data_IF_574075052498
#
_entry.id   IF_574075052498
#
_cell.length_a   1.000
_cell.length_b   1.000
_cell.length_c   1.000
_cell.angle_alpha   90.00
_cell.angle_beta   90.00
_cell.angle_gamma   90.00
#
_symmetry.space_group_name_H-M   'P 1'
#
loop_
_entity.id
_entity.type
_entity.pdbx_description
1 polymer ?
#
# COMPACT_ATOMS: atom_id res chain seq x y z
N UNK A 1 12.54 59.64 -13.47
CA UNK A 1 11.01 59.62 -12.54
C UNK A 1 11.31 58.50 -12.21
N UNK A 2 11.63 58.08 -10.81
CA UNK A 2 12.15 56.69 -10.11
C UNK A 2 10.24 56.89 -9.16
N UNK A 3 10.14 56.08 -8.94
CA UNK A 3 8.34 55.77 -8.33
C UNK A 3 9.01 54.15 -7.45
N UNK A 4 9.43 55.15 -6.44
CA UNK A 4 9.72 54.20 -5.15
C UNK A 4 8.30 53.44 -4.50
N UNK A 5 8.48 52.25 -4.64
CA UNK A 5 7.55 51.11 -3.61
C UNK A 5 8.02 50.75 -2.63
N UNK A 6 7.20 51.43 -1.27
CA UNK A 6 7.44 51.17 -0.03
C UNK A 6 7.04 49.89 0.42
N UNK A 7 7.42 48.92 0.70
CA UNK A 7 7.09 47.77 1.29
C UNK A 7 7.04 48.33 2.65
N UNK A 8 5.72 47.68 3.90
CA UNK A 8 5.89 47.90 5.13
C UNK A 8 6.01 46.15 5.81
N UNK A 9 6.87 46.77 6.81
CA UNK A 9 7.30 45.73 7.28
C UNK A 9 6.72 44.69 8.13
N UNK A 10 7.46 43.90 8.29
CA UNK A 10 6.68 42.61 9.07
C UNK A 10 7.23 42.87 10.59
N UNK A 11 5.84 42.93 11.80
CA UNK A 11 6.24 43.27 13.11
C UNK A 11 6.80 41.89 14.04
N UNK A 12 6.98 40.61 13.42
CA UNK A 12 7.16 39.66 14.56
C UNK A 12 8.94 39.47 14.24
N UNK A 13 9.68 40.23 14.41
CA UNK A 13 10.77 39.95 15.19
C UNK A 13 11.14 40.52 16.56
N UNK A 14 10.83 39.71 17.82
CA UNK A 14 11.75 39.70 18.84
C UNK A 14 10.98 38.98 19.63
N UNK A 15 11.64 37.79 20.53
CA UNK A 15 11.68 37.37 21.89
C UNK A 15 12.14 36.43 22.07
N UNK A 16 13.39 37.14 21.35
CA UNK A 16 14.48 35.82 22.53
C UNK A 16 14.57 35.73 24.52
N UNK A 17 13.99 35.13 25.28
CA UNK A 17 14.59 35.42 26.37
C UNK A 17 15.29 33.97 26.83
N UNK A 18 16.55 34.10 27.61
CA UNK A 18 17.56 33.01 27.76
C UNK A 18 16.98 32.01 28.97
N UNK A 19 17.57 30.68 28.70
CA UNK A 19 17.64 29.77 29.58
C UNK A 19 18.09 29.83 30.94
N UNK A 20 17.10 29.72 32.00
CA UNK A 20 18.02 29.69 32.96
C UNK A 20 18.17 27.79 33.25
N UNK A 21 19.35 27.38 33.50
CA UNK A 21 19.94 26.19 33.83
C UNK A 21 19.66 26.06 35.51
N UNK A 22 18.68 25.12 35.70
CA UNK A 22 18.68 24.74 37.59
C UNK A 22 18.77 23.08 37.31
N UNK A 23 20.02 23.02 37.47
CA UNK A 23 20.70 21.33 38.32
C UNK A 23 20.02 20.66 39.10
N UNK A 24 19.36 20.00 39.17
CA UNK A 24 19.03 19.20 40.34
C UNK A 24 19.04 17.53 39.99
N UNK A 25 20.21 17.04 40.87
CA UNK A 25 20.44 15.80 40.78
C UNK A 25 19.75 14.46 41.88
N UNK A 26 20.00 13.26 41.58
CA UNK A 26 18.56 12.47 41.51
C UNK A 26 18.11 11.78 42.70
N UNK A 27 16.85 11.56 43.29
CA UNK A 27 16.53 10.86 44.04
C UNK A 27 15.91 9.28 43.67
N UNK A 28 16.86 8.16 44.07
CA UNK A 28 15.92 6.89 43.68
C UNK A 28 15.48 6.32 44.71
N UNK A 29 14.06 6.63 43.86
CA UNK A 29 12.64 5.45 44.87
C UNK A 29 12.58 4.38 44.23
N UNK A 30 12.70 3.31 45.08
CA UNK A 30 12.66 2.12 45.17
C UNK A 30 11.01 1.62 44.57
N UNK A 31 11.35 0.38 43.88
CA UNK A 31 9.76 0.15 43.50
C UNK A 31 8.99 -0.91 44.54
N UNK A 32 7.96 -0.93 44.64
CA UNK A 32 7.39 -2.16 44.99
C UNK A 32 6.49 -2.93 44.09
N UNK A 33 7.11 -4.61 43.91
CA UNK A 33 6.65 -5.22 43.34
C UNK A 33 5.27 -6.11 43.76
N UNK A 34 4.83 -5.45 42.79
CA UNK A 34 2.80 -6.30 43.04
C UNK A 34 2.73 -6.96 41.76
N UNK A 35 2.55 -8.25 42.34
CA UNK A 35 2.10 -9.58 41.68
C UNK A 35 1.26 -9.75 40.26
N UNK A 36 1.83 -10.23 39.39
CA UNK A 36 0.67 -10.54 38.72
C UNK A 36 -0.91 -11.03 38.83
N UNK A 37 -2.05 -10.14 38.03
CA UNK A 37 -3.14 -11.31 38.13
C UNK A 37 -3.05 -11.72 36.33
N UNK A 38 -3.55 -13.01 36.71
CA UNK A 38 -4.32 -13.75 35.64
C UNK A 38 -4.16 -13.62 33.86
N UNK A 39 -3.53 -14.32 32.86
CA UNK A 39 -3.89 -14.60 31.62
C UNK A 39 -5.58 -14.48 31.39
N UNK A 40 -6.15 -13.43 30.76
CA UNK A 40 -7.09 -12.92 29.80
C UNK A 40 -6.43 -13.63 28.11
N UNK A 41 -6.87 -14.48 27.92
CA UNK A 41 -6.61 -14.86 26.36
C UNK A 41 -7.51 -14.29 25.74
N UNK A 42 -7.06 -12.95 25.63
CA UNK A 42 -7.66 -12.49 24.16
C UNK A 42 -7.17 -12.75 23.01
N UNK A 43 -7.97 -13.46 22.42
CA UNK A 43 -7.41 -14.08 21.23
C UNK A 43 -8.19 -13.23 20.15
N UNK A 44 -7.13 -12.09 19.97
CA UNK A 44 -7.13 -11.35 18.79
C UNK A 44 -6.88 -12.24 17.83
N UNK A 45 -7.98 -12.69 16.85
CA UNK A 45 -8.13 -13.27 15.90
C UNK A 45 -8.06 -12.47 14.42
N UNK A 46 -6.63 -11.63 14.38
CA UNK A 46 -7.06 -11.14 13.10
C UNK A 46 -7.50 -11.60 11.83
N UNK A 47 -8.69 -11.48 11.50
CA UNK A 47 -9.39 -11.83 10.30
C UNK A 47 -8.40 -12.51 9.20
N UNK A 48 -6.81 -11.69 8.72
CA UNK A 48 -6.45 -11.94 7.69
C UNK A 48 -5.61 -13.07 7.50
N UNK A 49 -5.75 -14.44 8.79
CA UNK A 49 -5.18 -15.54 8.99
C UNK A 49 -6.13 -16.40 7.90
N UNK A 50 -7.26 -16.23 8.34
CA UNK A 50 -8.17 -17.74 8.11
C UNK A 50 -8.56 -17.17 6.30
N UNK A 51 -8.29 -16.75 5.99
CA UNK A 51 -8.44 -16.02 4.21
C UNK A 51 -7.18 -16.53 3.48
N UNK A 52 -6.23 -16.55 4.25
CA UNK A 52 -5.09 -16.68 3.12
C UNK A 52 -5.27 -18.39 3.07
N UNK A 53 -5.65 -19.00 4.31
CA UNK A 53 -5.40 -20.26 4.26
C UNK A 53 -6.83 -20.79 3.55
N UNK A 54 -7.97 -20.25 2.79
CA UNK A 54 -8.97 -20.65 2.10
C UNK A 54 -8.47 -20.67 0.64
N UNK A 55 -7.52 -19.17 0.24
CA UNK A 55 -7.05 -18.98 -0.92
C UNK A 55 -5.94 -20.08 -1.50
N UNK A 56 -5.03 -20.83 -0.53
CA UNK A 56 -3.68 -21.64 -0.71
C UNK A 56 -4.42 -22.56 -1.19
N UNK A 57 -5.70 -22.85 -0.50
CA UNK A 57 -6.51 -24.43 -0.86
C UNK A 57 -6.98 -24.46 -2.35
N UNK A 58 -7.50 -22.75 -2.84
CA UNK A 58 -8.03 -22.65 -4.48
C UNK A 58 -6.75 -22.68 -5.00
N UNK A 59 -5.69 -22.13 -4.80
CA UNK A 59 -4.38 -22.30 -5.87
C UNK A 59 -4.06 -23.44 -6.57
N UNK A 60 -4.56 -24.71 -6.45
CA UNK A 60 -4.41 -26.14 -6.87
C UNK A 60 -3.95 -26.11 -8.23
N UNK A 61 -5.14 -24.87 -9.15
CA UNK A 61 -5.26 -25.28 -10.44
C UNK A 61 -4.14 -24.16 -11.58
N UNK A 62 -3.48 -23.62 -10.76
CA UNK A 62 -2.87 -23.22 -11.24
C UNK A 62 -1.38 -23.78 -11.95
N UNK A 63 -1.29 -24.16 -13.17
CA UNK A 63 0.14 -24.60 -13.80
C UNK A 63 1.53 -23.70 -13.23
N UNK A 64 1.33 -22.70 -12.69
CA UNK A 64 2.22 -21.34 -12.61
C UNK A 64 2.19 -20.76 -11.02
N UNK A 65 3.16 -20.86 -10.33
CA UNK A 65 3.36 -20.17 -9.11
C UNK A 65 2.65 -18.67 -9.51
N UNK A 66 1.64 -18.20 -8.52
CA UNK A 66 0.95 -17.19 -8.32
C UNK A 66 1.16 -16.67 -7.01
N UNK A 67 0.85 -14.84 -7.04
CA UNK A 67 0.95 -14.11 -5.84
C UNK A 67 -0.39 -13.43 -5.79
N UNK A 68 -0.95 -13.15 -4.46
CA UNK A 68 -2.00 -12.53 -4.24
C UNK A 68 -0.65 -10.84 -4.09
N UNK A 69 -1.72 -9.86 -4.86
CA UNK A 69 -1.76 -8.55 -4.01
C UNK A 69 -2.92 -7.53 -4.01
N UNK A 70 -2.73 -6.92 -2.61
CA UNK A 70 -3.85 -5.97 -2.10
C UNK A 70 -3.61 -4.90 -2.83
N UNK A 71 -5.05 -4.56 -3.16
CA UNK A 71 -5.72 -3.41 -3.77
C UNK A 71 -5.20 -2.51 -2.85
N UNK A 72 -4.84 -1.27 -3.22
CA UNK A 72 -5.08 -0.29 -2.03
C UNK A 72 -6.64 0.36 -2.17
N UNK A 73 -7.39 -0.26 -2.77
CA UNK A 73 -8.84 0.61 -2.62
C UNK A 73 -9.33 -0.22 -1.70
N UNK A 74 -8.89 -1.50 -1.49
CA UNK A 74 -9.75 -2.82 -0.76
C UNK A 74 -10.66 -2.79 -1.53
N UNK A 75 -11.05 -3.07 -2.34
CA UNK A 75 -12.50 -3.32 -2.92
C UNK A 75 -13.43 -2.27 -2.68
N UNK A 76 -12.99 -1.22 -2.04
CA UNK A 76 -14.36 -0.37 -1.49
C UNK A 76 -15.33 0.60 -2.68
N UNK A 77 -14.27 0.62 -3.76
CA UNK A 77 -14.89 1.20 -4.89
C UNK A 77 -15.61 0.70 -6.12
N UNK A 78 -15.45 -0.88 -6.08
CA UNK A 78 -16.11 -1.66 -6.63
C UNK A 78 -17.12 -2.11 -6.88
N UNK A 79 -18.34 -2.58 -7.52
CA UNK A 79 -19.40 -3.22 -7.01
C UNK A 79 -19.05 -4.37 -6.69
N UNK A 80 -20.33 -5.29 -5.95
CA UNK A 80 -20.07 -6.29 -5.56
C UNK A 80 -19.72 -7.56 -5.75
N UNK A 81 -20.76 -7.58 -7.30
CA UNK A 81 -20.49 -8.89 -7.87
C UNK A 81 -18.94 -8.39 -8.55
N UNK A 82 -18.14 -7.80 -8.98
CA UNK A 82 -16.99 -7.46 -9.34
C UNK A 82 -15.62 -8.33 -8.61
N UNK A 83 -15.12 -9.08 -9.03
CA UNK A 83 -13.79 -9.73 -8.47
C UNK A 83 -12.70 -8.88 -7.82
N UNK A 84 -13.04 -7.60 -7.83
CA UNK A 84 -11.71 -6.33 -7.93
C UNK A 84 -12.50 -6.11 -5.97
N UNK A 85 -13.67 -6.55 -5.84
CA UNK A 85 -14.48 -6.06 -4.52
C UNK A 85 -13.64 -6.53 -3.25
N UNK A 86 -13.15 -8.00 -3.59
CA UNK A 86 -12.54 -8.75 -2.98
C UNK A 86 -11.19 -8.05 -2.05
N UNK A 87 -10.83 -6.97 -2.50
CA UNK A 87 -9.34 -6.11 -2.45
C UNK A 87 -8.50 -7.05 -2.83
N UNK A 88 -8.18 -7.84 -3.30
CA UNK A 88 -6.82 -8.36 -3.99
C UNK A 88 -7.44 -8.90 -4.87
N UNK A 89 -5.81 -9.18 -5.65
CA UNK A 89 -6.26 -9.28 -7.37
C UNK A 89 -4.61 -10.52 -7.21
N UNK A 90 -5.65 -11.76 -7.62
CA UNK A 90 -4.19 -13.02 -8.27
C UNK A 90 -3.89 -12.96 -9.24
N UNK A 91 -2.53 -12.80 -9.47
CA UNK A 91 -1.80 -12.93 -10.51
C UNK A 91 -0.44 -13.82 -10.47
N UNK A 92 -0.05 -14.17 -11.56
CA UNK A 92 1.07 -14.69 -11.88
C UNK A 92 2.21 -14.02 -12.17
N UNK A 93 3.90 -14.81 -12.04
CA UNK A 93 4.91 -14.14 -12.12
C UNK A 93 5.14 -14.20 -13.61
N UNK A 94 5.55 -12.68 -13.59
CA UNK A 94 6.01 -12.34 -15.25
C UNK A 94 7.17 -13.76 -15.76
N UNK A 95 6.93 -13.58 -16.83
CA UNK A 95 7.64 -14.62 -17.60
C UNK A 95 8.13 -14.34 -18.86
N UNK A 96 9.56 -14.87 -19.77
CA UNK A 96 9.79 -13.89 -20.40
C UNK A 96 8.57 -13.90 -21.57
N UNK A 97 7.73 -14.59 -21.52
CA UNK A 97 6.89 -14.06 -22.68
C UNK A 97 5.54 -13.06 -22.17
N UNK A 98 5.59 -12.47 -21.31
CA UNK A 98 5.18 -11.16 -20.83
C UNK A 98 6.30 -9.91 -20.91
N UNK A 99 7.38 -10.41 -20.84
CA UNK A 99 8.85 -9.59 -20.95
C UNK A 99 8.85 -9.38 -22.75
N UNK A 100 8.21 -10.05 -23.32
CA UNK A 100 8.04 -10.15 -24.97
C UNK A 100 6.91 -9.06 -25.13
N UNK A 101 5.96 -9.47 -24.65
CA UNK A 101 4.48 -8.05 -24.76
C UNK A 101 4.78 -6.64 -24.21
N UNK A 102 6.16 -6.70 -23.44
CA UNK A 102 6.28 -5.61 -23.18
C UNK A 102 7.67 -4.63 -24.08
N UNK A 103 7.95 -5.67 -24.75
CA UNK A 103 8.91 -5.49 -26.43
C UNK A 103 8.67 -5.41 -27.22
N UNK A 104 7.32 -5.21 -27.31
CA UNK A 104 6.76 -5.75 -28.86
C UNK A 104 6.27 -4.11 -29.25
N UNK A 105 6.96 -3.76 -30.02
CA UNK A 105 6.55 -2.42 -30.72
C UNK A 105 5.27 -2.16 -31.58
N UNK A 106 4.73 -3.08 -31.82
CA UNK A 106 3.15 -2.96 -32.31
C UNK A 106 2.36 -2.34 -31.06
N UNK A 107 2.75 -3.20 -29.84
CA UNK A 107 1.78 -2.74 -28.65
C UNK A 107 2.45 -1.04 -28.21
N UNK A 108 3.24 -0.71 -28.06
CA UNK A 108 4.04 0.30 -27.97
C UNK A 108 3.21 1.25 -28.41
N UNK A 109 3.09 0.93 -29.67
CA UNK A 109 3.06 2.48 -30.70
C UNK A 109 1.33 2.40 -30.56
N UNK A 110 0.55 1.44 -30.10
CA UNK A 110 -0.50 1.21 -29.79
C UNK A 110 -1.27 1.47 -28.74
N UNK A 111 -0.25 2.25 -27.74
CA UNK A 111 -0.93 2.38 -26.30
C UNK A 111 -1.01 1.00 -25.69
N UNK A 112 -1.45 -0.29 -26.05
CA UNK A 112 -1.97 -1.36 -25.49
C UNK A 112 -1.09 -2.35 -24.77
N UNK A 113 0.01 -1.75 -24.50
CA UNK A 113 0.66 -2.51 -23.66
C UNK A 113 0.65 -3.09 -22.51
N UNK A 114 0.00 -2.21 -21.92
CA UNK A 114 -0.28 -2.61 -20.31
C UNK A 114 -1.44 -3.19 -20.35
N UNK A 115 -2.69 -3.23 -21.04
CA UNK A 115 -3.32 -4.02 -20.96
C UNK A 115 -3.09 -5.24 -21.28
N UNK A 116 -2.07 -5.72 -22.83
CA UNK A 116 -1.86 -7.03 -23.01
C UNK A 116 -1.29 -7.79 -21.93
N UNK A 117 -0.26 -6.85 -21.11
CA UNK A 117 0.55 -7.27 -19.80
C UNK A 117 -0.47 -8.01 -18.94
N UNK A 118 -1.65 -6.80 -18.40
CA UNK A 118 -2.42 -7.46 -17.34
C UNK A 118 -3.28 -8.61 -17.96
N UNK A 119 -4.14 -8.58 -18.89
CA UNK A 119 -4.27 -9.79 -19.49
C UNK A 119 -3.48 -11.22 -19.53
N UNK A 120 -2.57 -11.07 -19.37
CA UNK A 120 -1.48 -11.81 -19.40
C UNK A 120 -1.35 -12.63 -18.10
N UNK A 121 -1.00 -11.48 -17.08
CA UNK A 121 -0.34 -11.47 -15.60
C UNK A 121 -1.60 -11.88 -14.21
N UNK A 122 -2.62 -11.69 -15.17
CA UNK A 122 -4.02 -11.38 -13.54
C UNK A 122 -4.66 -12.85 -14.54
N UNK A 123 -4.87 -13.54 -13.24
CA UNK A 123 -5.40 -14.89 -13.10
C UNK A 123 -6.87 -14.67 -13.39
N UNK A 124 -7.76 -13.87 -12.70
CA UNK A 124 -9.19 -13.60 -12.28
C UNK A 124 -9.66 -12.96 -13.52
N UNK A 125 -10.57 -12.94 -14.22
CA UNK A 125 -11.40 -12.36 -15.27
C UNK A 125 -11.99 -10.93 -14.52
N UNK A 126 -11.31 -9.70 -15.13
CA UNK A 126 -11.17 -8.71 -14.78
C UNK A 126 -11.59 -7.85 -16.12
N UNK A 127 -12.30 -6.60 -15.52
CA UNK A 127 -12.61 -6.05 -16.64
C UNK A 127 -11.30 -4.50 -16.44
N UNK A 128 -10.50 -4.25 -17.53
CA UNK A 128 -9.04 -3.89 -16.91
C UNK A 128 -9.73 -2.19 -17.27
N UNK A 129 -10.56 -1.45 -17.99
CA UNK A 129 -11.09 -0.26 -17.76
C UNK A 129 -11.39 -0.25 -17.12
N UNK A 130 -12.01 -0.72 -16.09
CA UNK A 130 -13.16 -0.12 -14.83
C UNK A 130 -11.31 -0.12 -13.89
N UNK A 131 -10.51 -0.44 -14.51
CA UNK A 131 -9.38 -0.46 -13.20
C UNK A 131 -8.91 0.77 -12.49
N UNK A 132 -8.80 1.00 -11.31
CA UNK A 132 -8.91 2.06 -10.50
C UNK A 132 -7.40 2.66 -10.70
N UNK A 133 -6.85 3.61 -11.20
CA UNK A 133 -5.03 4.19 -11.18
C UNK A 133 -4.26 3.41 -10.12
N UNK A 134 -4.43 3.76 -8.98
CA UNK A 134 -4.07 3.28 -8.00
C UNK A 134 -3.44 1.75 -7.10
N UNK A 135 -4.68 1.17 -8.34
CA UNK A 135 -4.77 -0.29 -8.36
C UNK A 135 -4.38 -0.84 -9.45
N UNK A 136 -4.41 0.02 -10.46
CA UNK A 136 -3.17 -0.36 -11.77
C UNK A 136 -1.91 -0.43 -11.40
N UNK A 137 -1.42 0.75 -10.57
CA UNK A 137 -0.04 0.81 -10.28
C UNK A 137 0.04 0.09 -9.34
N UNK A 138 -0.26 -0.35 -8.33
CA UNK A 138 0.15 -1.34 -7.21
C UNK A 138 0.30 -2.77 -8.12
N UNK A 139 -0.57 -3.15 -9.13
CA UNK A 139 -0.46 -4.63 -10.23
C UNK A 139 0.71 -4.35 -10.59
N UNK A 140 0.89 -3.08 -11.09
CA UNK A 140 2.23 -3.04 -11.75
C UNK A 140 3.68 -2.78 -11.25
N UNK A 141 3.57 -2.76 -9.83
CA UNK A 141 4.77 -2.73 -8.80
C UNK A 141 4.96 -4.20 -8.47
N UNK A 142 4.04 -4.90 -8.29
CA UNK A 142 3.99 -6.09 -8.07
C UNK A 142 4.59 -6.99 -8.95
N UNK A 143 4.52 -6.68 -10.55
CA UNK A 143 4.58 -7.56 -11.68
C UNK A 143 5.97 -7.48 -12.02
N UNK A 144 6.76 -6.84 -10.99
CA UNK A 144 8.24 -6.70 -11.45
C UNK A 144 8.79 -7.18 -10.76
#
# INVERSE_FOLDING_TARGET
MSTHINMPGNPNMLKNAPLTVTDATPEQQKAPFISEPASTNTNFQTPTQNHLSEIISENKKSAYPTLIVDLPSKGLLYPEDNPLSLGYVEMKFMTAKEEDILTTESYITKGIVLDKLFQSLIVSKIDYDTLLIADRDAIMIAAR
#
